data_IF_945724768021
#
_entry.id   IF_945724768021
#
_cell.length_a   1.000
_cell.length_b   1.000
_cell.length_c   1.000
_cell.angle_alpha   90.00
_cell.angle_beta   90.00
_cell.angle_gamma   90.00
#
_symmetry.space_group_name_H-M   'P 1'
#
loop_
_entity.id
_entity.type
_entity.pdbx_description
1 polymer ?
#
# COMPACT_ATOMS: atom_id res chain seq x y z
N UNK A 1 -62.40 9.05 -9.77
CA UNK A 1 -61.69 10.06 -9.48
C UNK A 1 -60.91 8.95 -8.65
N UNK A 2 -60.71 7.45 -8.89
CA UNK A 2 -60.26 6.88 -7.84
C UNK A 2 -59.04 6.14 -8.33
N UNK A 3 -58.13 6.64 -9.68
CA UNK A 3 -56.93 5.79 -10.54
C UNK A 3 -56.14 6.83 -10.03
N UNK A 4 -55.97 7.90 -9.31
CA UNK A 4 -55.11 8.80 -8.62
C UNK A 4 -54.25 8.35 -7.99
N UNK A 5 -55.21 7.77 -6.26
CA UNK A 5 -54.94 7.52 -5.04
C UNK A 5 -54.03 6.48 -5.21
N UNK A 6 -54.35 5.40 -6.40
CA UNK A 6 -53.84 3.70 -6.46
C UNK A 6 -52.15 3.98 -6.91
N UNK A 7 -52.10 5.08 -7.62
CA UNK A 7 -50.84 5.40 -8.34
C UNK A 7 -49.77 6.47 -7.33
N UNK A 8 -50.52 6.93 -6.54
CA UNK A 8 -49.62 7.14 -5.54
C UNK A 8 -49.61 6.28 -4.56
N UNK A 9 -50.05 5.51 -3.81
CA UNK A 9 -49.92 4.57 -3.04
C UNK A 9 -48.79 3.37 -3.93
N UNK A 10 -48.51 3.12 -5.24
CA UNK A 10 -47.72 2.05 -5.66
C UNK A 10 -45.97 2.82 -5.10
N UNK A 11 -46.19 4.33 -5.72
CA UNK A 11 -44.79 4.63 -6.16
C UNK A 11 -44.26 5.18 -4.25
N UNK A 12 -44.91 5.41 -3.55
CA UNK A 12 -44.64 5.43 -1.91
C UNK A 12 -44.03 3.97 -2.01
N UNK A 13 -45.26 2.57 -2.04
CA UNK A 13 -44.62 1.29 -1.52
C UNK A 13 -43.02 1.32 -2.31
N UNK A 14 -43.02 1.51 -3.45
CA UNK A 14 -41.72 1.15 -4.62
C UNK A 14 -40.58 2.35 -3.81
N UNK A 15 -40.85 3.43 -3.47
CA UNK A 15 -39.55 4.32 -3.04
C UNK A 15 -39.13 3.58 -1.34
N UNK A 16 -40.20 3.33 -0.70
CA UNK A 16 -40.09 2.38 -0.12
C UNK A 16 -39.14 1.02 -0.04
N UNK A 17 -39.30 0.45 -0.77
CA UNK A 17 -38.61 -0.79 -1.18
C UNK A 17 -37.40 -0.60 -1.59
N UNK A 18 -37.26 0.51 -2.79
CA UNK A 18 -35.80 0.94 -3.04
C UNK A 18 -35.06 1.01 -1.40
N UNK A 19 -35.55 2.04 -1.03
CA UNK A 19 -34.86 2.53 0.61
C UNK A 19 -34.52 1.21 1.33
N UNK A 20 -35.22 0.45 1.57
CA UNK A 20 -34.26 -0.49 2.35
C UNK A 20 -33.90 -2.08 1.09
N UNK A 21 -33.76 -2.09 -0.08
CA UNK A 21 -32.72 -2.67 -0.36
C UNK A 21 -31.56 -1.63 -0.94
N UNK A 22 -31.49 -0.54 -0.56
CA UNK A 22 -30.32 0.30 -0.64
C UNK A 22 -29.80 0.58 0.77
N UNK A 23 -30.43 0.42 1.80
CA UNK A 23 -29.81 0.15 3.34
C UNK A 23 -29.21 -1.08 3.47
N UNK A 24 -29.98 -2.20 3.09
CA UNK A 24 -29.41 -3.74 2.91
C UNK A 24 -28.16 -3.54 2.40
N UNK A 25 -28.09 -3.12 1.10
CA UNK A 25 -26.73 -3.44 0.24
C UNK A 25 -25.53 -2.48 0.58
N UNK A 26 -25.49 -1.41 1.41
CA UNK A 26 -24.94 -0.64 2.18
C UNK A 26 -24.59 -0.96 3.15
N UNK A 27 -25.02 -1.86 4.29
CA UNK A 27 -24.84 -2.28 5.60
C UNK A 27 -23.88 -4.19 4.78
N UNK A 28 -24.08 -3.86 4.08
CA UNK A 28 -23.54 -5.34 3.63
C UNK A 28 -22.16 -4.61 2.88
N UNK A 29 -22.32 -3.60 1.85
CA UNK A 29 -20.78 -3.13 1.31
C UNK A 29 -19.91 -2.77 2.36
N UNK A 30 -20.72 -2.02 3.52
CA UNK A 30 -19.39 -1.66 4.71
C UNK A 30 -18.95 -2.64 5.03
N UNK A 31 -19.52 -4.05 5.43
CA UNK A 31 -18.47 -5.13 6.02
C UNK A 31 -17.80 -5.57 4.66
N UNK A 32 -17.96 -5.66 3.58
CA UNK A 32 -16.63 -5.94 2.35
C UNK A 32 -15.84 -4.88 2.67
N UNK A 33 -16.31 -3.97 2.47
CA UNK A 33 -14.83 -2.83 2.40
C UNK A 33 -13.95 -2.43 3.18
N UNK A 34 -14.78 -2.98 4.57
CA UNK A 34 -13.63 -2.66 6.03
C UNK A 34 -12.73 -3.87 5.91
N UNK A 35 -12.96 -4.84 5.53
CA UNK A 35 -12.17 -6.50 5.87
C UNK A 35 -11.02 -6.29 4.58
N UNK A 36 -11.31 -5.45 3.63
CA UNK A 36 -9.98 -5.38 2.54
C UNK A 36 -9.26 -4.34 2.72
N UNK A 37 -9.84 -3.48 3.69
CA UNK A 37 -8.72 -1.90 4.06
C UNK A 37 -7.84 -2.77 5.55
N UNK A 38 -8.27 -3.72 6.37
CA UNK A 38 -7.58 -3.99 7.21
C UNK A 38 -6.74 -5.37 7.23
N UNK A 39 -6.11 -5.82 5.67
CA UNK A 39 -5.73 -6.96 5.17
C UNK A 39 -5.08 -6.09 4.53
N UNK A 40 -4.88 -5.18 3.63
CA UNK A 40 -4.18 -3.95 3.14
C UNK A 40 -3.29 -3.60 4.12
N UNK A 41 -3.46 -2.71 4.90
CA UNK A 41 -3.11 -1.91 5.91
C UNK A 41 -1.95 -3.24 6.93
N UNK A 42 -2.79 -4.43 7.32
CA UNK A 42 -1.54 -5.09 8.14
C UNK A 42 -0.11 -5.78 7.08
N UNK A 43 -0.75 -5.69 6.05
CA UNK A 43 0.41 -6.39 5.14
C UNK A 43 1.30 -5.14 4.59
N UNK A 44 1.08 -4.09 4.79
CA UNK A 44 2.17 -2.92 4.83
C UNK A 44 3.04 -2.95 5.87
N UNK A 45 2.29 -2.75 7.01
CA UNK A 45 3.12 -2.61 8.70
C UNK A 45 4.18 -4.34 8.50
N UNK A 46 3.07 -5.42 8.28
CA UNK A 46 4.38 -6.63 7.73
C UNK A 46 5.36 -6.55 7.43
N UNK A 47 4.91 -6.15 6.45
CA UNK A 47 6.41 -5.44 5.16
C UNK A 47 7.21 -4.69 5.43
N UNK A 48 6.75 -3.58 5.95
CA UNK A 48 8.15 -2.10 6.34
C UNK A 48 8.78 -2.90 7.76
N UNK A 49 8.12 -3.86 8.78
CA UNK A 49 9.50 -4.84 9.69
C UNK A 49 10.33 -5.92 8.43
N UNK A 50 9.43 -6.42 8.06
CA UNK A 50 10.40 -7.27 7.26
C UNK A 50 11.37 -6.83 6.77
N UNK A 51 11.00 -5.49 5.84
CA UNK A 51 12.25 -4.88 5.74
C UNK A 51 13.24 -4.20 5.68
N UNK A 52 12.74 -4.07 7.34
CA UNK A 52 13.97 -3.56 8.35
C UNK A 52 14.84 -4.34 8.78
N UNK A 53 14.10 -5.17 9.42
CA UNK A 53 14.94 -6.63 9.62
C UNK A 53 15.70 -7.07 8.36
N UNK A 54 15.05 -7.06 7.25
CA UNK A 54 16.28 -7.44 6.17
C UNK A 54 17.41 -6.60 5.67
N UNK A 55 17.24 -5.42 5.90
CA UNK A 55 18.16 -3.86 5.64
C UNK A 55 18.90 -4.00 7.14
N UNK A 56 18.74 -4.80 8.07
CA UNK A 56 19.50 -4.57 9.63
C UNK A 56 20.19 -5.78 10.10
N UNK A 57 20.45 -6.48 8.55
CA UNK A 57 21.57 -7.46 8.63
C UNK A 57 22.85 -7.03 8.06
N UNK A 58 23.60 -8.49 8.40
CA UNK A 58 25.26 -8.26 8.07
C UNK A 58 25.73 -6.70 6.98
N UNK A 59 24.91 -6.91 6.11
CA UNK A 59 25.80 -6.11 5.04
C UNK A 59 24.46 -4.65 5.60
N UNK A 60 25.50 -3.23 4.96
CA UNK A 60 25.28 -2.07 5.14
C UNK A 60 23.93 -2.00 4.25
N UNK A 61 23.97 -1.91 2.70
CA UNK A 61 23.24 -1.76 1.81
C UNK A 61 23.25 -2.78 0.98
N UNK A 62 21.67 -3.19 0.12
CA UNK A 62 21.69 -4.49 -0.90
C UNK A 62 21.47 -3.89 -1.91
N UNK A 63 21.57 -4.30 -3.31
CA UNK A 63 20.60 -3.74 -4.33
C UNK A 63 19.15 -4.04 -4.57
N UNK A 64 18.43 -3.38 -5.36
CA UNK A 64 17.14 -3.46 -4.60
C UNK A 64 16.55 -4.59 -5.90
N UNK A 65 17.45 -5.39 -6.95
CA UNK A 65 17.27 -6.31 -7.33
C UNK A 65 17.33 -7.70 -6.44
N UNK A 66 18.10 -7.59 -5.44
CA UNK A 66 18.16 -8.38 -4.35
C UNK A 66 17.35 -8.47 -3.00
N UNK A 67 16.32 -7.08 -2.90
CA UNK A 67 15.10 -6.71 -1.68
C UNK A 67 14.39 -7.16 -2.63
N UNK A 68 14.22 -6.97 -4.16
CA UNK A 68 12.33 -7.41 -5.02
C UNK A 68 12.75 -8.72 -4.73
N UNK A 69 13.46 -9.76 -4.72
CA UNK A 69 13.27 -11.19 -4.94
C UNK A 69 13.04 -11.65 -3.68
N UNK A 70 13.59 -10.80 -2.24
CA UNK A 70 13.26 -11.18 -1.02
C UNK A 70 11.75 -10.80 -0.41
N UNK A 71 11.48 -9.74 -0.70
CA UNK A 71 10.22 -9.63 -0.05
C UNK A 71 9.25 -9.84 -1.17
N UNK A 72 9.19 -9.75 -3.01
CA UNK A 72 8.25 -10.23 -3.37
C UNK A 72 6.51 -9.71 -3.56
N UNK A 73 5.81 -9.49 -4.10
CA UNK A 73 4.64 -9.16 -4.16
C UNK A 73 4.19 -7.88 -4.16
N UNK A 74 5.70 -7.00 -4.67
CA UNK A 74 4.75 -5.39 -4.73
C UNK A 74 5.56 -5.15 -6.22
N UNK A 75 4.71 -4.01 -6.38
CA UNK A 75 5.22 -3.33 -8.10
C UNK A 75 6.94 -2.74 -7.50
N UNK A 76 7.51 -2.55 -8.56
CA UNK A 76 8.70 -1.73 -8.47
C UNK A 76 8.34 -0.26 -6.96
N UNK A 77 7.20 0.23 -7.92
CA UNK A 77 7.22 1.48 -7.04
C UNK A 77 7.04 1.50 -5.72
N UNK A 78 6.00 0.12 -5.41
CA UNK A 78 5.70 0.13 -4.00
C UNK A 78 6.38 0.03 -3.17
N UNK A 79 6.93 -1.20 -3.63
CA UNK A 79 7.96 -1.18 -2.99
C UNK A 79 9.49 -0.38 -2.09
N UNK A 80 9.62 0.42 -3.20
CA UNK A 80 10.34 2.03 -3.28
C UNK A 80 9.64 2.47 -2.04
N UNK A 81 8.52 2.49 -2.34
CA UNK A 81 8.09 3.28 -1.24
C UNK A 81 7.77 2.63 0.01
N UNK A 82 7.75 1.31 0.14
CA UNK A 82 7.85 0.86 1.42
C UNK A 82 9.20 0.79 2.20
N UNK A 83 10.23 1.21 0.98
CA UNK A 83 11.60 0.90 1.67
C UNK A 83 11.64 2.45 2.15
N UNK A 84 11.25 3.84 1.37
CA UNK A 84 11.16 4.94 2.14
C UNK A 84 10.30 4.96 3.86
N UNK A 85 9.22 4.39 3.80
CA UNK A 85 9.01 4.20 4.47
C UNK A 85 9.37 3.52 5.91
N UNK A 86 9.93 2.19 5.74
CA UNK A 86 11.47 1.51 6.83
C UNK A 86 12.02 2.40 7.48
N UNK A 87 12.35 3.20 6.29
CA UNK A 87 13.67 3.99 6.26
C UNK A 87 14.72 4.08 6.10
N UNK A 88 14.61 3.16 5.44
CA UNK A 88 15.89 3.03 4.06
C UNK A 88 15.83 4.57 3.26
N UNK A 89 17.33 4.59 2.85
CA UNK A 89 17.53 5.67 1.51
C UNK A 89 17.85 4.87 0.70
N UNK A 90 18.11 5.27 -0.50
CA UNK A 90 18.20 5.38 -1.91
C UNK A 90 20.01 5.84 -2.07
N UNK A 91 20.99 4.56 -2.51
CA UNK A 91 22.16 5.35 -3.11
C UNK A 91 22.09 4.90 -4.64
N UNK A 92 23.14 5.44 -5.36
CA UNK A 92 24.15 4.78 -6.91
C UNK A 92 25.08 4.69 -6.45
N UNK A 93 25.81 3.66 -6.83
CA UNK A 93 26.97 2.68 -7.09
C UNK A 93 27.82 2.78 -8.50
N UNK A 94 28.66 3.49 -9.20
CA UNK A 94 29.37 3.41 -10.17
C UNK A 94 30.32 2.28 -9.69
N UNK A 95 29.55 0.43 -10.61
CA UNK A 95 30.28 -0.22 -10.56
C UNK A 95 31.68 -0.66 -11.90
N UNK A 96 31.39 0.29 -12.46
CA UNK A 96 32.49 0.52 -13.54
C UNK A 96 31.43 -0.22 -14.90
N UNK A 97 30.25 -0.86 -14.64
CA UNK A 97 29.28 -1.05 -15.71
C UNK A 97 28.43 0.23 -16.15
N UNK A 98 27.95 -0.18 -17.42
CA UNK A 98 27.64 0.83 -18.39
C UNK A 98 26.18 1.75 -17.65
N UNK A 99 25.39 0.82 -16.09
CA UNK A 99 24.34 1.06 -15.05
C UNK A 99 24.66 1.23 -14.16
N UNK A 100 24.45 2.19 -13.20
CA UNK A 100 24.54 2.50 -12.07
C UNK A 100 23.84 1.57 -11.37
N UNK A 101 23.98 0.80 -10.10
CA UNK A 101 23.65 -0.06 -9.22
C UNK A 101 22.70 0.86 -8.27
N UNK A 102 21.68 0.70 -8.22
CA UNK A 102 20.70 1.51 -7.06
C UNK A 102 21.12 0.44 -5.71
N UNK A 103 21.07 1.23 -5.04
CA UNK A 103 21.42 0.54 -3.77
C UNK A 103 20.68 1.05 -2.30
N UNK A 104 20.23 0.09 -1.85
CA UNK A 104 19.43 0.71 -0.56
C UNK A 104 19.71 -0.03 0.73
N UNK A 105 19.71 0.91 1.84
CA UNK A 105 20.13 0.93 3.08
C UNK A 105 19.41 1.89 4.23
N UNK A 106 19.28 1.27 5.47
CA UNK A 106 18.86 1.99 6.57
C UNK A 106 19.51 3.05 6.82
N UNK A 107 18.83 4.73 6.84
CA UNK A 107 19.45 5.68 6.82
C UNK A 107 19.80 6.00 8.32
N UNK A 108 19.88 5.01 9.17
CA UNK A 108 20.58 5.11 10.56
C UNK A 108 21.94 4.59 10.80
N UNK A 109 22.03 3.57 9.78
CA UNK A 109 23.50 3.09 9.56
C UNK A 109 24.21 3.80 8.42
N UNK A 110 23.63 3.98 7.35
CA UNK A 110 24.51 4.58 6.68
C UNK A 110 24.83 6.22 6.45
N UNK A 111 24.27 6.68 7.64
CA UNK A 111 24.60 8.32 7.80
C UNK A 111 25.52 9.16 6.69
N UNK A 112 26.72 8.82 7.05
CA UNK A 112 27.72 9.34 6.14
C UNK A 112 28.24 9.22 4.96
N UNK A 113 27.45 8.70 4.20
CA UNK A 113 27.20 8.22 3.01
C UNK A 113 25.90 8.97 2.42
N UNK A 114 25.06 9.31 3.23
CA UNK A 114 23.90 10.19 2.87
C UNK A 114 24.21 11.50 2.94
N UNK A 115 24.85 12.00 4.03
CA UNK A 115 25.15 12.83 3.56
C UNK A 115 26.14 13.99 2.64
N UNK A 116 26.92 12.92 2.02
CA UNK A 116 28.20 12.47 0.77
C UNK A 116 27.38 13.17 -0.74
N UNK A 117 25.90 12.25 -0.75
CA UNK A 117 25.07 12.37 -1.42
C UNK A 117 24.17 13.64 -1.91
N UNK A 118 24.54 14.42 -0.64
CA UNK A 118 22.86 15.52 -0.66
C UNK A 118 23.83 17.01 -0.98
N UNK A 119 25.44 17.01 -0.84
CA UNK A 119 25.75 18.26 -1.35
C UNK A 119 26.15 17.99 -3.17
#
# INVERSE_FOLDING_TARGET
MWAGSMRFMSEILAAAIAGLIAIAVALLAQRHQFQQFKEGLRTQYMAEAAIGELLDGDHDMRSFDVIRRRVGGFSDNDLRQLLVRSGAVRFYRDLGTPREVELWGLRARNRSAADEDSE
#
